data_IF_386386343210
#
_entry.id   IF_386386343210
#
_cell.length_a   1.000
_cell.length_b   1.000
_cell.length_c   1.000
_cell.angle_alpha   90.00
_cell.angle_beta   90.00
_cell.angle_gamma   90.00
#
_symmetry.space_group_name_H-M   'P 1'
#
loop_
_entity.id
_entity.type
_entity.pdbx_description
1 polymer ?
#
# COMPACT_ATOMS: atom_id res chain seq x y z
N UNK A 1 21.83 5.20 29.87
CA UNK A 1 20.85 4.09 30.60
C UNK A 1 21.89 2.64 31.13
N UNK A 2 22.61 2.13 30.39
CA UNK A 2 24.16 1.04 30.66
C UNK A 2 25.10 1.33 31.57
N UNK A 3 25.30 2.63 31.43
CA UNK A 3 26.38 3.48 32.41
C UNK A 3 25.63 3.65 33.78
N UNK A 4 24.57 4.72 33.97
CA UNK A 4 23.71 4.20 34.77
C UNK A 4 23.31 2.86 35.87
N UNK A 5 23.08 1.94 34.77
CA UNK A 5 22.97 0.66 35.66
C UNK A 5 24.13 0.24 36.37
N UNK A 6 25.48 0.38 35.81
CA UNK A 6 26.99 0.12 36.37
C UNK A 6 26.70 0.31 37.98
N UNK A 7 26.76 2.19 37.65
CA UNK A 7 26.89 3.06 39.12
C UNK A 7 26.04 2.68 39.80
N UNK A 8 24.32 1.87 39.63
CA UNK A 8 23.49 1.37 40.32
C UNK A 8 23.92 0.35 41.10
N UNK A 9 24.70 -0.40 40.15
CA UNK A 9 24.85 -1.75 40.83
C UNK A 9 26.48 -1.93 41.57
N UNK A 10 27.50 -0.96 41.12
CA UNK A 10 28.37 -0.24 42.22
C UNK A 10 27.79 0.04 43.49
N UNK A 11 27.07 0.85 43.86
CA UNK A 11 26.34 1.51 45.10
C UNK A 11 25.68 0.58 45.56
N UNK A 12 24.84 -0.71 44.66
CA UNK A 12 24.51 -1.71 45.76
C UNK A 12 25.15 -2.56 46.37
N UNK A 13 26.22 -2.91 45.84
CA UNK A 13 27.75 -3.44 46.15
C UNK A 13 28.38 -3.17 47.42
N UNK A 14 28.48 -1.60 47.12
CA UNK A 14 29.15 -1.01 48.80
C UNK A 14 27.78 -1.03 49.83
N UNK A 15 26.73 -0.88 49.57
CA UNK A 15 25.28 -0.57 50.73
C UNK A 15 25.75 -2.01 50.93
N UNK A 16 25.57 -3.16 49.97
CA UNK A 16 26.03 -4.80 51.02
C UNK A 16 26.68 -4.95 51.44
N UNK A 17 28.13 -4.36 51.34
CA UNK A 17 29.24 -4.85 52.12
C UNK A 17 29.40 -3.90 53.29
N UNK A 18 28.41 -2.43 53.96
CA UNK A 18 28.00 -2.09 54.78
C UNK A 18 26.83 -2.62 55.81
N UNK A 19 26.56 -3.92 55.14
CA UNK A 19 25.10 -3.93 55.81
C UNK A 19 24.49 -3.90 57.24
N UNK A 20 25.91 -3.89 58.47
CA UNK A 20 25.31 -4.16 59.40
C UNK A 20 25.37 -3.06 60.25
N UNK A 21 25.91 -1.50 59.11
CA UNK A 21 25.52 -0.35 59.08
C UNK A 21 24.93 0.80 58.91
N UNK A 22 24.04 0.06 57.38
CA UNK A 22 23.48 0.89 56.60
C UNK A 22 21.49 0.07 56.95
N UNK A 23 20.81 1.08 56.88
CA UNK A 23 19.35 0.56 56.93
C UNK A 23 18.56 -0.07 55.75
N UNK A 24 18.21 -1.34 56.14
CA UNK A 24 17.90 -2.09 54.96
C UNK A 24 17.20 -1.58 53.87
N UNK A 25 16.06 -0.34 54.16
CA UNK A 25 15.50 0.43 53.12
C UNK A 25 16.41 0.94 52.24
N UNK A 26 17.88 1.19 52.98
CA UNK A 26 18.22 1.78 51.42
C UNK A 26 19.03 0.90 50.30
N UNK A 27 19.57 -0.48 51.11
CA UNK A 27 19.81 -1.55 50.68
C UNK A 27 18.74 -2.07 49.64
N UNK A 28 17.19 -2.06 49.77
CA UNK A 28 15.77 -1.94 48.82
C UNK A 28 15.93 -1.06 47.72
N UNK A 29 16.09 0.07 48.33
CA UNK A 29 15.95 1.14 47.55
C UNK A 29 16.91 1.20 45.95
N UNK A 30 18.47 0.49 46.40
CA UNK A 30 18.84 0.54 45.43
C UNK A 30 19.18 -0.57 44.65
N UNK A 31 18.34 -1.71 45.61
CA UNK A 31 17.50 -2.78 44.28
C UNK A 31 16.62 -2.43 43.66
N UNK A 32 15.97 -1.85 43.88
CA UNK A 32 14.91 -1.49 42.95
C UNK A 32 14.93 -0.37 42.18
N UNK A 33 15.99 -0.09 42.37
CA UNK A 33 16.67 1.30 41.35
C UNK A 33 17.56 0.25 40.33
N UNK A 34 18.70 -0.51 40.59
CA UNK A 34 18.75 -1.55 39.73
C UNK A 34 18.17 -2.34 38.75
N UNK A 35 17.06 -2.97 39.37
CA UNK A 35 16.01 -4.08 38.64
C UNK A 35 15.33 -2.37 37.73
N UNK A 36 14.82 -1.60 38.15
CA UNK A 36 13.82 -1.02 37.35
C UNK A 36 15.18 -0.03 36.09
N UNK A 37 16.32 0.16 35.84
CA UNK A 37 17.63 0.35 35.16
C UNK A 37 17.08 -0.92 33.95
N UNK A 38 17.64 -2.07 34.78
CA UNK A 38 18.15 -3.33 33.80
C UNK A 38 16.58 -3.71 33.31
N UNK A 39 15.49 -3.28 34.01
CA UNK A 39 14.41 -3.56 32.73
C UNK A 39 13.85 -2.48 31.70
N UNK A 40 14.16 -1.27 31.84
CA UNK A 40 14.26 -0.17 31.18
C UNK A 40 15.42 -0.65 29.53
N UNK A 41 16.59 -1.31 30.01
CA UNK A 41 17.42 -2.06 29.44
C UNK A 41 16.96 -3.00 28.16
N UNK A 42 16.18 -3.79 29.23
CA UNK A 42 16.31 -5.15 28.37
C UNK A 42 14.30 -4.81 27.60
N UNK A 43 14.03 -3.52 27.64
CA UNK A 43 12.73 -2.95 27.04
C UNK A 43 13.12 -2.58 25.71
N UNK A 44 14.58 -1.92 25.63
CA UNK A 44 14.71 -1.41 24.90
C UNK A 44 15.19 -2.05 23.86
N UNK A 45 16.26 -3.23 23.96
CA UNK A 45 17.16 -4.49 23.49
C UNK A 45 16.05 -5.11 22.90
N UNK A 46 14.76 -5.17 23.40
CA UNK A 46 14.33 -6.04 22.28
C UNK A 46 13.31 -5.09 21.58
N UNK A 47 13.16 -3.83 21.71
CA UNK A 47 13.12 -3.00 20.92
C UNK A 47 13.38 -2.93 19.27
N UNK A 48 15.00 -2.95 20.03
CA UNK A 48 15.71 -2.65 18.50
C UNK A 48 16.47 -3.58 17.96
N UNK A 49 16.13 -4.93 18.31
CA UNK A 49 16.70 -6.56 17.72
C UNK A 49 15.57 -7.07 17.52
N UNK A 50 14.14 -6.17 17.19
CA UNK A 50 13.22 -7.04 16.97
C UNK A 50 13.20 -7.14 15.38
N UNK A 51 13.25 -8.31 14.72
CA UNK A 51 13.05 -8.31 13.72
C UNK A 51 11.57 -8.45 13.13
N UNK A 52 11.08 -7.69 12.45
CA UNK A 52 9.22 -7.69 12.18
C UNK A 52 10.02 -7.80 10.84
N UNK A 53 8.93 -9.26 10.57
CA UNK A 53 9.10 -9.95 8.80
C UNK A 53 7.88 -8.82 8.30
N UNK A 54 8.08 -8.41 7.44
CA UNK A 54 7.17 -7.75 6.08
C UNK A 54 6.20 -9.30 5.26
N UNK A 55 5.23 -8.77 5.88
CA UNK A 55 4.74 -9.48 5.07
C UNK A 55 3.85 -9.34 4.04
N UNK A 56 3.12 -9.31 2.46
CA UNK A 56 2.48 -9.40 1.67
C UNK A 56 1.26 -9.25 2.60
N UNK A 57 0.09 -8.41 2.17
CA UNK A 57 -1.61 -8.30 2.54
C UNK A 57 -2.04 -9.56 1.58
N UNK A 58 -1.57 -9.59 0.66
CA UNK A 58 -2.30 -10.18 -0.34
C UNK A 58 -1.15 -10.47 -1.18
N UNK A 59 -1.62 -12.21 -2.00
CA UNK A 59 -1.07 -13.05 -3.23
C UNK A 59 -1.04 -11.74 -4.14
N UNK A 60 -0.31 -12.04 -4.68
CA UNK A 60 0.19 -10.66 -5.88
C UNK A 60 1.81 -10.56 -6.44
N UNK A 61 2.09 -9.64 -7.64
CA UNK A 61 3.38 -9.23 -7.66
C UNK A 61 3.87 -7.50 -7.35
N UNK A 62 5.50 -7.74 -6.94
CA UNK A 62 5.55 -6.88 -6.44
C UNK A 62 5.76 -5.77 -7.67
N UNK A 63 4.99 -4.65 -7.93
CA UNK A 63 4.79 -3.21 -8.55
C UNK A 63 6.13 -2.14 -8.54
N UNK A 64 6.22 -2.52 -7.40
CA UNK A 64 7.12 -1.13 -7.16
C UNK A 64 7.88 -1.73 -5.54
N UNK A 65 9.18 -1.14 -5.18
CA UNK A 65 10.10 -1.26 -4.33
C UNK A 65 10.53 0.09 -3.95
N UNK A 66 10.35 0.85 -2.70
CA UNK A 66 10.84 2.22 -1.98
C UNK A 66 12.30 2.27 -1.42
N UNK A 67 11.96 1.05 -0.96
CA UNK A 67 13.24 0.61 0.13
C UNK A 67 14.54 -0.43 -0.45
N UNK A 68 15.84 0.77 0.11
CA UNK A 68 16.90 -0.33 0.17
C UNK A 68 17.95 -0.64 1.36
N UNK A 69 18.21 -1.92 1.40
CA UNK A 69 18.71 -2.47 2.30
C UNK A 69 20.13 -1.46 3.14
N UNK A 70 19.63 -1.10 4.60
CA UNK A 70 20.12 -0.10 5.02
C UNK A 70 19.60 1.26 5.54
N UNK A 71 18.67 1.46 4.93
CA UNK A 71 17.81 2.47 4.72
C UNK A 71 16.77 2.48 5.77
N UNK A 72 16.82 3.74 6.91
CA UNK A 72 16.09 4.27 8.13
C UNK A 72 14.58 4.41 7.63
N UNK A 73 13.87 3.68 7.74
CA UNK A 73 12.07 3.97 7.45
C UNK A 73 11.63 4.50 8.14
N UNK A 74 10.67 5.86 8.03
CA UNK A 74 9.55 6.47 8.77
C UNK A 74 8.44 5.13 9.08
N UNK A 75 7.99 5.86 10.31
CA UNK A 75 6.28 4.64 10.59
C UNK A 75 5.71 5.44 9.40
N UNK A 76 4.86 4.60 8.64
CA UNK A 76 3.94 4.74 7.12
C UNK A 76 4.54 4.88 6.15
N UNK A 77 5.85 4.92 6.15
CA UNK A 77 6.76 5.08 4.90
C UNK A 77 5.99 3.55 4.01
N UNK A 78 6.08 3.72 2.75
CA UNK A 78 5.51 2.64 1.96
C UNK A 78 6.96 1.96 1.13
N UNK A 79 7.01 0.78 1.75
CA UNK A 79 8.03 -0.01 1.41
C UNK A 79 8.18 -0.86 0.17
N UNK A 80 6.74 -1.48 -0.38
CA UNK A 80 6.46 -2.18 -0.91
C UNK A 80 5.33 -2.07 -1.59
N UNK A 81 4.77 -1.52 -3.02
CA UNK A 81 3.61 -2.04 -3.49
C UNK A 81 3.43 -3.28 -4.27
N UNK A 82 2.25 -3.89 -3.71
CA UNK A 82 2.02 -5.03 -4.02
C UNK A 82 0.71 -5.49 -4.82
N UNK A 83 0.44 -5.75 -5.87
CA UNK A 83 -0.37 -5.67 -6.61
C UNK A 83 -0.84 -7.66 -7.34
N UNK A 84 -2.53 -7.33 -7.27
CA UNK A 84 -2.78 -8.37 -7.90
C UNK A 84 -3.45 -8.55 -9.66
N UNK A 85 -2.34 -9.04 -10.33
CA UNK A 85 -2.89 -8.41 -11.59
C UNK A 85 -3.59 -9.18 -12.15
N UNK A 86 -4.52 -10.58 -11.59
CA UNK A 86 -5.68 -11.20 -11.89
C UNK A 86 -6.89 -9.75 -11.58
N UNK A 87 -6.86 -9.07 -10.73
CA UNK A 87 -8.17 -8.09 -10.30
C UNK A 87 -7.89 -6.98 -10.52
N UNK A 88 -7.03 -6.54 -12.04
CA UNK A 88 -7.13 -5.42 -12.78
C UNK A 88 -8.11 -4.45 -12.83
N UNK A 89 -8.26 -3.09 -12.71
CA UNK A 89 -9.47 -2.34 -13.36
C UNK A 89 -9.16 -1.64 -14.15
N UNK A 90 -9.54 -1.62 -15.29
CA UNK A 90 -9.65 -0.32 -16.41
C UNK A 90 -10.61 0.60 -16.24
N UNK A 91 -9.86 2.02 -16.24
CA UNK A 91 -10.52 3.10 -15.96
C UNK A 91 -10.98 3.64 -17.75
N UNK A 92 -11.71 4.16 -17.96
CA UNK A 92 -11.80 5.08 -19.40
C UNK A 92 -12.28 6.20 -19.51
N UNK A 93 -12.41 7.27 -19.61
CA UNK A 93 -13.05 8.55 -19.64
C UNK A 93 -13.77 9.04 -20.70
N UNK A 94 -15.48 9.04 -19.88
CA UNK A 94 -16.31 9.24 -21.17
C UNK A 94 -16.57 10.59 -20.98
N UNK A 95 -16.51 11.80 -21.99
CA UNK A 95 -16.76 12.85 -22.38
C UNK A 95 -18.27 13.49 -22.02
N UNK A 96 -18.81 11.97 -23.11
CA UNK A 96 -20.35 12.06 -22.95
C UNK A 96 -20.76 11.31 -21.49
N UNK A 97 -21.21 12.15 -20.58
CA UNK A 97 -22.04 11.39 -19.96
C UNK A 97 -23.40 10.98 -19.95
N UNK A 98 -23.98 10.61 -20.66
CA UNK A 98 -25.15 9.85 -21.59
C UNK A 98 -24.43 8.41 -21.71
N UNK A 99 -23.71 8.48 -22.24
CA UNK A 99 -22.89 7.40 -22.33
C UNK A 99 -22.48 6.09 -21.05
N UNK A 100 -22.87 6.68 -20.14
CA UNK A 100 -22.63 5.65 -18.83
C UNK A 100 -24.19 5.01 -18.80
N UNK A 101 -24.97 5.47 -18.72
CA UNK A 101 -26.39 4.91 -19.23
C UNK A 101 -26.53 4.16 -20.08
N UNK A 102 -25.95 3.82 -21.18
CA UNK A 102 -26.11 3.53 -22.41
C UNK A 102 -24.91 2.38 -22.91
N UNK A 103 -24.19 1.76 -21.71
CA UNK A 103 -22.98 0.75 -22.09
C UNK A 103 -24.09 -0.54 -22.24
N UNK A 104 -24.08 -1.29 -23.53
CA UNK A 104 -24.11 -2.28 -23.59
C UNK A 104 -23.22 -3.70 -23.75
N UNK A 105 -21.87 -3.28 -24.40
CA UNK A 105 -21.23 -4.53 -24.35
C UNK A 105 -19.70 -3.68 -24.63
N UNK A 106 -18.72 -3.86 -24.05
CA UNK A 106 -17.69 -3.16 -23.66
C UNK A 106 -16.30 -4.16 -24.02
N UNK A 107 -15.44 -3.93 -24.61
CA UNK A 107 -13.69 -5.09 -25.37
C UNK A 107 -12.72 -3.71 -25.14
N UNK A 108 -11.54 -4.62 -24.32
CA UNK A 108 -10.14 -3.86 -24.61
C UNK A 108 -9.99 -4.50 -26.30
N UNK A 109 -9.05 -3.53 -26.88
CA UNK A 109 -8.79 -3.47 -28.41
C UNK A 109 -7.06 -3.60 -27.62
N UNK A 110 -6.26 -4.86 -28.17
CA UNK A 110 -5.33 -5.46 -28.34
C UNK A 110 -4.24 -4.33 -30.04
N UNK A 111 -2.79 -4.32 -29.41
CA UNK A 111 -2.84 -3.68 -30.76
C UNK A 111 -2.56 -4.58 -31.96
N UNK A 112 -2.43 -6.12 -31.83
CA UNK A 112 -2.54 -7.04 -33.11
C UNK A 112 -4.27 -6.72 -33.25
N UNK A 113 -5.10 -5.93 -32.52
CA UNK A 113 -6.76 -5.84 -33.51
C UNK A 113 -7.58 -7.32 -32.76
N UNK A 114 -6.70 -7.81 -31.67
CA UNK A 114 -7.50 -8.72 -30.85
C UNK A 114 -8.60 -7.69 -29.84
N UNK A 115 -9.34 -8.81 -29.92
CA UNK A 115 -10.59 -7.91 -28.50
C UNK A 115 -10.84 -9.01 -27.69
N UNK A 116 -10.99 -8.48 -26.27
CA UNK A 116 -11.26 -9.43 -24.95
C UNK A 116 -12.79 -8.42 -24.28
N UNK A 117 -13.15 -8.67 -24.04
CA UNK A 117 -14.83 -8.74 -23.46
C UNK A 117 -14.38 -8.25 -22.60
N UNK A 118 -15.05 -7.31 -21.33
CA UNK A 118 -14.91 -6.27 -20.23
C UNK A 118 -16.13 -6.26 -19.84
N UNK A 119 -16.07 -6.93 -18.48
CA UNK A 119 -17.65 -6.28 -18.12
C UNK A 119 -17.82 -4.45 -17.48
N UNK A 120 -18.77 -4.53 -17.33
CA UNK A 120 -18.89 -3.03 -17.01
C UNK A 120 -19.29 -3.32 -15.63
N UNK A 121 -18.70 -2.21 -15.03
CA UNK A 121 -18.91 -1.99 -13.08
C UNK A 121 -19.45 -1.02 -13.18
N UNK A 122 -19.43 0.36 -13.96
CA UNK A 122 -19.98 1.08 -13.32
C UNK A 122 -19.36 2.50 -13.50
N UNK A 123 -20.12 3.72 -13.68
CA UNK A 123 -19.62 4.62 -13.83
C UNK A 123 -19.07 5.77 -12.50
N UNK A 124 -18.26 6.35 -12.31
CA UNK A 124 -18.36 7.34 -11.37
C UNK A 124 -18.94 8.43 -11.26
N UNK A 125 -19.20 8.83 -9.81
CA UNK A 125 -20.32 9.87 -9.46
C UNK A 125 -19.62 11.61 -9.69
N UNK A 126 -18.20 11.78 -10.14
CA UNK A 126 -17.42 13.01 -10.24
C UNK A 126 -17.02 13.00 -11.63
N UNK A 127 -16.85 14.02 -12.32
CA UNK A 127 -16.40 14.26 -13.41
C UNK A 127 -15.06 14.48 -13.21
N UNK A 128 -14.10 14.24 -13.68
CA UNK A 128 -12.64 14.13 -13.90
C UNK A 128 -12.16 14.64 -15.13
N UNK A 129 -11.44 15.77 -15.06
CA UNK A 129 -11.54 16.63 -16.40
C UNK A 129 -12.09 16.16 -17.56
N UNK A 130 -13.22 16.88 -16.84
CA UNK A 130 -14.54 16.89 -17.64
C UNK A 130 -15.36 16.37 -18.17
N UNK A 131 -14.72 14.66 -18.09
CA UNK A 131 -15.09 13.59 -18.63
C UNK A 131 -15.84 12.72 -17.39
N UNK A 132 -16.63 11.49 -17.60
CA UNK A 132 -17.05 10.57 -16.36
C UNK A 132 -16.42 9.40 -16.55
N UNK A 133 -15.62 9.02 -15.56
CA UNK A 133 -14.97 7.88 -15.34
C UNK A 133 -15.64 6.74 -15.24
N UNK A 134 -15.74 6.00 -16.51
CA UNK A 134 -16.02 4.46 -16.50
C UNK A 134 -15.25 3.45 -16.33
N UNK A 135 -15.66 2.34 -14.78
CA UNK A 135 -15.08 1.12 -14.31
C UNK A 135 -15.44 0.22 -15.42
N UNK A 136 -13.87 -0.62 -15.80
CA UNK A 136 -14.31 -2.17 -16.71
C UNK A 136 -13.61 -2.94 -15.63
N UNK A 137 -14.18 -3.98 -15.64
CA UNK A 137 -13.27 -5.52 -15.01
C UNK A 137 -13.10 -6.90 -15.89
N UNK A 138 -12.42 -7.80 -15.73
CA UNK A 138 -11.97 -8.67 -16.20
C UNK A 138 -11.02 -8.97 -17.56
N UNK A 139 -10.14 -8.02 -17.00
CA UNK A 139 -9.21 -7.41 -18.31
C UNK A 139 -7.68 -8.33 -17.66
N UNK A 140 -7.14 -8.89 -18.78
CA UNK A 140 -6.10 -10.06 -18.29
C UNK A 140 -5.01 -9.66 -19.23
N UNK A 141 -3.83 -10.11 -18.76
CA UNK A 141 -2.43 -9.49 -19.72
C UNK A 141 -1.89 -8.13 -19.40
N UNK A 142 -2.36 -7.30 -18.55
CA UNK A 142 -2.22 -5.82 -18.56
C UNK A 142 -1.10 -5.16 -17.78
N UNK A 143 -0.38 -4.72 -17.57
CA UNK A 143 0.15 -4.32 -16.40
C UNK A 143 -0.30 -2.79 -15.88
N UNK A 144 -0.25 -2.25 -14.64
CA UNK A 144 -0.90 -1.50 -13.98
C UNK A 144 -0.05 0.01 -14.69
N UNK A 145 -1.17 1.11 -14.68
CA UNK A 145 -0.70 2.14 -15.61
C UNK A 145 -0.71 1.96 -16.87
N UNK A 146 -0.91 1.15 -17.78
CA UNK A 146 -0.66 0.66 -19.07
C UNK A 146 -1.93 1.26 -19.49
N UNK A 147 -1.59 2.18 -20.61
CA UNK A 147 -2.47 2.28 -21.52
C UNK A 147 -3.21 1.96 -22.59
N UNK A 148 -4.54 2.03 -22.60
CA UNK A 148 -5.29 0.83 -23.12
C UNK A 148 -6.18 1.33 -24.14
N UNK A 149 -7.13 0.90 -25.03
CA UNK A 149 -8.15 0.81 -26.08
C UNK A 149 -9.24 0.30 -25.41
N UNK A 150 -10.29 1.47 -25.37
CA UNK A 150 -11.92 -0.04 -24.75
C UNK A 150 -12.67 0.61 -26.08
N UNK A 151 -13.33 -0.61 -26.82
CA UNK A 151 -14.35 0.11 -27.91
C UNK A 151 -15.48 -0.23 -26.74
N UNK A 152 -16.72 0.84 -26.63
CA UNK A 152 -17.85 0.79 -25.86
C UNK A 152 -18.81 0.72 -27.01
N UNK A 153 -19.50 -0.54 -26.81
CA UNK A 153 -20.97 -0.76 -27.84
C UNK A 153 -22.03 0.08 -26.82
N UNK A 154 -23.16 0.87 -27.51
CA UNK A 154 -23.86 1.13 -26.46
C UNK A 154 -25.19 0.15 -26.86
N UNK A 155 -26.30 0.56 -26.04
CA UNK A 155 -27.52 -0.62 -26.47
C UNK A 155 -28.37 -0.17 -27.39
N UNK A 156 -28.86 1.34 -27.49
CA UNK A 156 -29.08 2.53 -28.29
C UNK A 156 -28.57 2.11 -29.73
N UNK A 157 -29.53 1.71 -30.64
CA UNK A 157 -29.03 1.56 -32.19
C UNK A 157 -29.75 3.12 -32.95
N UNK A 158 -28.58 3.48 -34.03
CA UNK A 158 -28.92 4.93 -34.75
C UNK A 158 -29.07 4.06 -36.38
N UNK A 159 -30.30 4.04 -36.62
CA UNK A 159 -30.29 4.43 -37.86
C UNK A 159 -29.33 5.38 -39.17
N UNK A 160 -28.93 4.95 -40.23
CA UNK A 160 -28.25 5.84 -40.54
C UNK A 160 -26.89 4.98 -41.81
N UNK A 161 -26.37 5.93 -42.60
CA UNK A 161 -25.55 5.31 -43.59
C UNK A 161 -24.51 5.88 -43.17
N UNK A 162 -23.46 4.52 -43.21
CA UNK A 162 -22.17 4.71 -42.87
C UNK A 162 -21.38 5.18 -44.52
N UNK A 163 -20.50 6.08 -44.33
CA UNK A 163 -20.36 7.03 -45.06
C UNK A 163 -18.39 6.82 -44.89
N UNK A 164 -17.81 6.50 -45.94
CA UNK A 164 -16.02 5.80 -45.60
C UNK A 164 -15.61 7.76 -45.03
N UNK A 165 -14.67 7.64 -44.27
CA UNK A 165 -13.31 8.57 -43.99
C UNK A 165 -12.98 9.58 -45.54
N UNK A 166 -13.28 8.89 -46.33
CA UNK A 166 -12.48 9.25 -47.40
C UNK A 166 -13.30 9.93 -48.49
N UNK A 167 -14.32 10.07 -48.12
CA UNK A 167 -15.50 10.28 -49.19
C UNK A 167 -16.16 11.50 -48.23
N UNK A 168 -15.77 12.58 -47.14
CA UNK A 168 -15.89 13.41 -46.70
C UNK A 168 -14.75 14.27 -47.05
N UNK A 169 -14.75 15.07 -48.26
CA UNK A 169 -14.00 16.08 -48.55
C UNK A 169 -14.07 17.69 -47.71
N UNK A 170 -12.85 17.92 -47.22
CA UNK A 170 -13.24 19.29 -46.44
C UNK A 170 -13.30 20.52 -47.57
#
# INVERSE_FOLDING_TARGET
LRAAAQLAEKRLERLQALVDSVPRRDIEAAQSELLSLRARIAALAQGLGAREALRAPVDGVIASAHAVVGQVLDAREAVFEVVDPRRLRIEALAYEPALAADVGAAFLVAEDGRTQALRFLGAGARLREQALPLSFGGAQGLALGQAVRVLVQTRSSVQGFAVPAQALVK
#
